data_IF_853698878545
#
_entry.id   IF_853698878545
#
_cell.length_a   1.000
_cell.length_b   1.000
_cell.length_c   1.000
_cell.angle_alpha   90.00
_cell.angle_beta   90.00
_cell.angle_gamma   90.00
#
_symmetry.space_group_name_H-M   'P 1'
#
loop_
_entity.id
_entity.type
_entity.pdbx_description
1 polymer ?
#
# COMPACT_ATOMS: atom_id res chain seq x y z
N UNK A 1 -22.16 -7.41 10.12
CA UNK A 1 -22.90 -6.53 11.42
C UNK A 1 -24.25 -7.46 11.55
N UNK A 2 -24.58 -8.08 11.05
CA UNK A 2 -25.86 -8.81 10.82
C UNK A 2 -25.59 -10.23 11.68
N UNK A 3 -24.69 -10.62 12.05
CA UNK A 3 -24.23 -11.94 13.02
C UNK A 3 -24.37 -11.32 14.37
N UNK A 4 -23.50 -10.74 14.98
CA UNK A 4 -23.34 -10.18 16.30
C UNK A 4 -23.91 -9.04 16.41
N UNK A 5 -25.21 -8.26 16.77
CA UNK A 5 -25.82 -7.29 16.16
C UNK A 5 -25.28 -6.46 17.86
N UNK A 6 -24.99 -7.09 18.80
CA UNK A 6 -24.74 -6.88 20.06
C UNK A 6 -23.60 -6.35 20.86
N UNK A 7 -22.39 -7.05 19.74
CA UNK A 7 -21.12 -6.49 19.75
C UNK A 7 -19.97 -6.53 18.91
N UNK A 8 -19.11 -5.34 19.18
CA UNK A 8 -18.27 -5.00 18.51
C UNK A 8 -16.85 -5.94 18.27
N UNK A 9 -16.90 -6.95 19.32
CA UNK A 9 -15.79 -7.73 19.98
C UNK A 9 -14.96 -8.71 18.61
N UNK A 10 -16.22 -9.41 17.84
CA UNK A 10 -15.97 -10.51 16.97
C UNK A 10 -15.19 -9.47 15.97
N UNK A 11 -15.85 -8.35 15.62
CA UNK A 11 -14.84 -7.73 14.13
C UNK A 11 -13.39 -7.16 15.12
N UNK A 12 -13.62 -6.66 16.11
CA UNK A 12 -12.01 -6.13 16.99
C UNK A 12 -11.19 -7.26 17.22
N UNK A 13 -11.15 -8.68 17.47
CA UNK A 13 -10.64 -9.56 17.28
C UNK A 13 -10.30 -9.93 15.97
N UNK A 14 -11.05 -9.88 14.88
CA UNK A 14 -10.75 -9.72 13.31
C UNK A 14 -9.66 -9.06 12.86
N UNK A 15 -9.90 -7.50 13.30
CA UNK A 15 -8.80 -6.52 13.31
C UNK A 15 -7.45 -6.86 13.74
N UNK A 16 -7.91 -7.13 14.69
CA UNK A 16 -6.31 -7.33 15.42
C UNK A 16 -5.68 -8.37 15.13
N UNK A 17 -5.97 -9.69 15.24
CA UNK A 17 -5.35 -11.00 14.64
C UNK A 17 -5.00 -10.68 13.09
N UNK A 18 -5.65 -9.63 12.48
CA UNK A 18 -5.16 -9.97 10.61
C UNK A 18 -3.54 -8.53 10.93
N UNK A 19 -3.89 -7.62 11.67
CA UNK A 19 -3.15 -6.38 12.03
C UNK A 19 -1.72 -7.47 12.33
N UNK A 20 -1.66 -7.97 13.57
CA UNK A 20 -0.37 -8.85 14.49
C UNK A 20 -0.04 -10.12 13.51
N UNK A 21 -0.79 -10.59 12.28
CA UNK A 21 -0.17 -11.21 11.69
C UNK A 21 0.61 -10.56 10.47
N UNK A 22 0.49 -9.32 10.24
CA UNK A 22 0.61 -8.46 9.34
C UNK A 22 2.42 -8.04 10.25
N UNK A 23 2.50 -7.85 11.44
CA UNK A 23 3.61 -7.44 12.07
C UNK A 23 4.11 -8.84 11.92
N UNK A 24 4.10 -9.68 12.74
CA UNK A 24 4.72 -10.84 12.67
C UNK A 24 5.68 -11.54 11.09
N UNK A 25 4.73 -11.31 10.10
CA UNK A 25 5.27 -12.60 9.42
C UNK A 25 5.29 -11.35 7.78
N UNK A 26 4.74 -10.20 7.79
CA UNK A 26 5.30 -9.66 6.83
C UNK A 26 6.87 -10.03 6.17
N UNK A 27 7.52 -9.45 7.01
CA UNK A 27 9.00 -10.05 6.65
C UNK A 27 9.56 -11.48 6.27
N UNK A 28 8.83 -12.25 6.43
CA UNK A 28 8.65 -13.43 6.41
C UNK A 28 8.57 -13.83 5.01
N UNK A 29 7.15 -13.00 4.51
CA UNK A 29 6.39 -12.82 2.80
C UNK A 29 7.10 -12.59 2.55
N UNK A 30 8.22 -11.53 2.94
CA UNK A 30 9.28 -10.60 1.76
C UNK A 30 10.43 -11.69 1.18
N UNK A 31 10.78 -12.47 2.33
CA UNK A 31 12.11 -13.32 2.36
C UNK A 31 11.48 -14.66 1.57
N UNK A 32 9.98 -15.31 1.26
CA UNK A 32 9.39 -15.81 0.42
C UNK A 32 9.38 -15.39 -0.94
N UNK A 33 8.85 -13.96 -0.97
CA UNK A 33 8.72 -13.84 -2.69
C UNK A 33 10.67 -13.27 -2.96
N UNK A 34 11.77 -13.36 -2.20
CA UNK A 34 12.94 -13.07 -2.77
C UNK A 34 13.64 -14.63 -3.41
N UNK A 35 13.17 -15.55 -2.57
CA UNK A 35 13.24 -16.55 -2.59
C UNK A 35 12.91 -17.64 -4.05
N UNK A 36 11.69 -17.24 -4.43
CA UNK A 36 10.62 -17.99 -5.19
C UNK A 36 10.85 -17.33 -6.62
N UNK A 37 11.17 -17.66 -7.79
CA UNK A 37 10.93 -17.45 -9.35
C UNK A 37 10.10 -16.57 -9.69
N UNK A 38 10.19 -15.43 -10.11
CA UNK A 38 9.01 -14.60 -10.06
C UNK A 38 7.49 -15.05 -10.36
N UNK A 39 7.97 -15.54 -11.43
CA UNK A 39 6.07 -16.30 -12.00
C UNK A 39 5.83 -17.54 -10.91
N UNK A 40 6.31 -17.86 -10.22
CA UNK A 40 5.72 -18.71 -9.05
C UNK A 40 5.44 -18.23 -8.34
N UNK A 41 6.14 -17.04 -7.85
CA UNK A 41 5.93 -16.35 -6.25
C UNK A 41 4.58 -15.96 -6.72
N UNK A 42 4.16 -14.76 -7.91
CA UNK A 42 2.91 -14.26 -8.61
C UNK A 42 1.72 -15.41 -8.21
N UNK A 43 1.98 -16.19 -9.26
CA UNK A 43 0.72 -17.39 -9.00
C UNK A 43 0.70 -18.20 -7.66
N UNK A 44 1.76 -18.51 -6.83
CA UNK A 44 1.48 -18.87 -5.61
C UNK A 44 0.82 -17.88 -4.67
N UNK A 45 1.21 -16.95 -4.93
CA UNK A 45 0.60 -15.90 -4.02
C UNK A 45 -0.89 -15.57 -4.11
N UNK A 46 -1.13 -15.47 -5.46
CA UNK A 46 -2.49 -15.29 -6.36
C UNK A 46 -3.54 -16.37 -6.10
N UNK A 47 -3.07 -17.61 -6.35
CA UNK A 47 -3.78 -18.95 -5.84
C UNK A 47 -4.49 -18.94 -4.38
N UNK A 48 -3.54 -18.74 -3.41
CA UNK A 48 -3.50 -18.76 -2.32
C UNK A 48 -4.25 -17.69 -1.62
N UNK A 49 -4.07 -16.45 -2.30
CA UNK A 49 -5.20 -15.52 -1.73
C UNK A 49 -7.05 -15.87 -2.15
N UNK A 50 -6.60 -16.23 -3.63
CA UNK A 50 -8.17 -15.77 -4.30
C UNK A 50 -8.81 -17.83 -4.01
N UNK A 51 -8.03 -18.39 -3.14
CA UNK A 51 -8.78 -20.03 -2.82
C UNK A 51 -8.78 -19.54 -1.30
N UNK A 52 -8.30 -18.55 -0.35
CA UNK A 52 -8.60 -18.43 1.10
C UNK A 52 -9.95 -17.28 1.01
N UNK A 53 -10.04 -16.67 -0.06
CA UNK A 53 -11.21 -15.97 -0.61
C UNK A 53 -12.67 -16.71 -0.64
N UNK A 54 -12.47 -17.49 -1.26
CA UNK A 54 -13.31 -18.46 -1.94
C UNK A 54 -13.78 -19.13 -0.28
N UNK A 55 -12.54 -19.57 -0.09
CA UNK A 55 -13.41 -20.64 1.72
C UNK A 55 -13.75 -19.52 2.68
N UNK A 56 -13.08 -18.42 2.96
CA UNK A 56 -13.72 -17.26 3.59
C UNK A 56 -15.41 -17.05 3.30
N UNK A 57 -15.85 -17.14 2.24
CA UNK A 57 -16.99 -16.48 1.90
C UNK A 57 -18.29 -17.88 1.84
N UNK A 58 -17.77 -19.32 1.58
CA UNK A 58 -18.18 -20.20 2.18
C UNK A 58 -18.59 -20.33 3.41
N UNK A 59 -17.63 -20.17 4.11
CA UNK A 59 -17.49 -20.42 5.75
C UNK A 59 -18.78 -18.87 6.08
N UNK A 60 -18.42 -17.72 5.47
CA UNK A 60 -19.68 -16.59 5.54
C UNK A 60 -20.60 -17.45 5.42
N UNK A 61 -21.16 -17.65 4.42
CA UNK A 61 -21.99 -17.96 4.00
C UNK A 61 -23.39 -19.14 4.91
N UNK A 62 -22.38 -19.92 4.78
CA UNK A 62 -22.86 -21.40 5.96
C UNK A 62 -23.28 -20.60 7.54
N UNK A 63 -21.92 -19.56 8.10
CA UNK A 63 -22.64 -18.60 9.44
C UNK A 63 -23.69 -17.74 9.11
N UNK A 64 -23.86 -17.26 7.61
CA UNK A 64 -24.88 -16.71 8.02
C UNK A 64 -26.36 -16.96 7.62
N UNK A 65 -26.10 -18.06 6.83
CA UNK A 65 -27.70 -19.09 6.62
C UNK A 65 -28.13 -20.39 7.83
N UNK A 66 -26.82 -20.65 8.89
CA UNK A 66 -27.19 -21.80 9.35
C UNK A 66 -27.07 -21.34 10.99
N UNK A 67 -26.44 -20.39 11.63
CA UNK A 67 -26.09 -20.02 12.77
C UNK A 67 -26.61 -18.71 13.31
N UNK A 68 -27.83 -19.29 14.30
CA UNK A 68 -28.80 -17.98 14.72
C UNK A 68 -27.98 -18.01 16.36
N UNK A 69 -27.29 -16.57 16.82
CA UNK A 69 -27.25 -16.61 17.79
C UNK A 69 -28.14 -16.43 19.05
N UNK A 70 -29.18 -15.75 18.55
CA UNK A 70 -30.28 -15.36 19.65
C UNK A 70 -31.23 -16.64 19.79
N UNK A 71 -31.17 -18.33 19.83
CA UNK A 71 -31.90 -19.52 19.30
C UNK A 71 -31.14 -20.53 20.86
N UNK A 72 -30.35 -19.81 21.52
CA UNK A 72 -29.66 -20.20 22.99
C UNK A 72 -30.78 -20.84 24.01
N UNK A 73 -32.22 -20.54 23.65
CA UNK A 73 -32.92 -20.57 24.76
C UNK A 73 -33.77 -22.14 24.46
N UNK A 74 -34.47 -22.58 25.35
CA UNK A 74 -34.88 -23.88 25.85
C UNK A 74 -35.84 -23.95 24.45
N UNK A 75 -35.51 -24.29 23.06
CA UNK A 75 -36.45 -24.61 22.22
C UNK A 75 -36.13 -24.29 21.30
N UNK A 76 -35.11 -23.27 21.17
CA UNK A 76 -34.73 -22.55 19.55
C UNK A 76 -33.65 -24.20 19.09
N UNK A 77 -34.16 -24.57 17.82
CA UNK A 77 -33.47 -25.45 17.08
C UNK A 77 -32.63 -24.71 15.82
N UNK A 78 -31.36 -23.80 16.36
CA UNK A 78 -30.62 -23.89 15.46
C UNK A 78 -29.76 -25.31 14.48
N UNK A 79 -29.60 -24.84 13.29
CA UNK A 79 -28.85 -25.88 12.55
C UNK A 79 -27.71 -26.24 13.17
N UNK A 80 -26.76 -25.10 13.28
CA UNK A 80 -25.34 -25.06 13.50
C UNK A 80 -25.51 -25.04 15.79
N UNK A 81 -24.75 -25.80 16.29
CA UNK A 81 -24.69 -25.18 17.66
C UNK A 81 -23.55 -24.16 18.19
N UNK A 82 -23.32 -23.50 19.46
CA UNK A 82 -22.67 -22.57 19.43
C UNK A 82 -21.23 -22.44 19.57
N UNK A 83 -20.83 -24.17 19.74
CA UNK A 83 -19.76 -24.22 19.19
C UNK A 83 -19.15 -24.25 18.05
N UNK A 84 -19.84 -24.82 16.76
CA UNK A 84 -19.79 -25.35 15.80
C UNK A 84 -19.42 -23.75 15.22
N UNK A 85 -20.48 -22.96 15.43
CA UNK A 85 -20.32 -21.10 15.08
C UNK A 85 -18.96 -20.34 15.51
N UNK A 86 -18.44 -20.85 16.69
CA UNK A 86 -17.27 -20.25 17.00
C UNK A 86 -16.29 -20.67 15.98
N UNK A 87 -16.06 -21.91 16.08
CA UNK A 87 -14.87 -22.90 15.57
C UNK A 87 -15.03 -22.47 13.65
N UNK A 88 -16.35 -22.02 13.23
CA UNK A 88 -16.17 -21.38 12.05
C UNK A 88 -15.75 -20.05 12.17
N UNK A 89 -15.92 -18.45 12.93
CA UNK A 89 -15.68 -17.75 13.02
C UNK A 89 -13.84 -17.82 13.52
N UNK A 90 -13.18 -18.71 13.98
CA UNK A 90 -11.89 -18.80 14.66
C UNK A 90 -11.44 -19.09 13.25
N UNK A 91 -12.03 -19.83 12.29
CA UNK A 91 -11.19 -20.74 11.00
C UNK A 91 -11.28 -19.39 9.95
N UNK A 92 -12.47 -18.30 10.04
CA UNK A 92 -12.48 -16.91 9.51
C UNK A 92 -11.38 -15.98 9.64
N UNK A 93 -11.49 -15.92 10.91
CA UNK A 93 -9.80 -15.27 11.58
C UNK A 93 -8.95 -15.04 11.01
N UNK A 94 -8.20 -17.03 11.45
CA UNK A 94 -7.46 -17.40 10.45
C UNK A 94 -7.38 -17.26 8.82
N UNK A 95 -7.76 -17.47 8.22
CA UNK A 95 -8.39 -17.16 6.74
C UNK A 95 -7.73 -15.52 6.40
N UNK A 96 -8.17 -15.00 7.05
CA UNK A 96 -8.23 -13.45 6.77
C UNK A 96 -6.59 -13.34 7.33
N UNK A 97 -5.72 -13.51 7.90
CA UNK A 97 -4.38 -13.51 8.40
C UNK A 97 -3.80 -14.29 7.20
N UNK A 98 -4.15 -15.25 6.53
CA UNK A 98 -3.53 -15.72 5.02
C UNK A 98 -3.92 -14.88 4.37
N UNK A 99 -5.25 -14.01 3.93
CA UNK A 99 -5.70 -13.16 2.52
C UNK A 99 -4.48 -12.11 2.68
N UNK A 100 -4.80 -11.62 4.30
CA UNK A 100 -3.63 -10.11 3.89
C UNK A 100 -2.01 -10.71 3.87
N UNK A 101 -1.70 -11.65 4.49
CA UNK A 101 -0.30 -12.00 3.94
C UNK A 101 -0.32 -12.29 2.61
N UNK A 102 -0.77 -13.28 1.67
CA UNK A 102 -1.09 -13.48 0.51
C UNK A 102 -1.36 -12.43 -0.27
N UNK A 103 -2.22 -11.61 0.06
CA UNK A 103 -2.40 -9.67 -1.00
C UNK A 103 -0.67 -9.09 -0.97
N UNK A 104 -0.02 -9.10 0.52
CA UNK A 104 1.17 -8.66 0.43
C UNK A 104 2.22 -9.52 -0.54
N UNK A 105 2.11 -10.29 -0.27
CA UNK A 105 3.39 -11.09 -1.03
C UNK A 105 2.74 -10.77 -3.06
N UNK A 106 1.95 -10.97 -3.20
CA UNK A 106 1.25 -10.34 -4.45
C UNK A 106 1.61 -8.90 -5.08
N UNK A 107 1.69 -8.21 -3.77
CA UNK A 107 1.75 -6.76 -4.45
C UNK A 107 3.41 -6.36 -4.13
N UNK A 108 4.14 -7.24 -3.48
CA UNK A 108 5.41 -7.10 -3.62
C UNK A 108 6.08 -7.67 -5.00
N UNK A 109 5.51 -8.83 -5.09
CA UNK A 109 5.73 -9.13 -6.47
C UNK A 109 5.55 -8.80 -8.01
N UNK A 110 3.93 -8.01 -7.22
CA UNK A 110 3.63 -7.39 -8.69
C UNK A 110 4.09 -5.91 -9.15
N UNK A 111 3.80 -5.27 -7.87
CA UNK A 111 3.56 -3.94 -8.19
C UNK A 111 5.28 -3.36 -7.52
N UNK A 112 6.09 -4.22 -6.95
CA UNK A 112 7.25 -3.68 -6.20
C UNK A 112 8.65 -4.16 -6.70
N UNK A 113 8.01 -5.39 -7.60
CA UNK A 113 9.37 -6.15 -8.73
C UNK A 113 9.00 -6.00 -10.03
N UNK A 114 8.30 -6.81 -10.30
CA UNK A 114 7.75 -7.06 -12.02
C UNK A 114 7.74 -5.43 -12.72
N UNK A 115 6.65 -4.67 -12.03
CA UNK A 115 6.64 -3.09 -12.60
C UNK A 115 8.17 -2.51 -12.66
N UNK A 116 8.99 -2.71 -11.66
CA UNK A 116 10.17 -2.14 -11.84
C UNK A 116 10.51 -2.59 -13.23
N UNK A 117 11.01 -3.58 -12.67
CA UNK A 117 11.82 -4.49 -14.19
C UNK A 117 11.24 -4.40 -15.16
N UNK A 118 9.83 -4.27 -15.59
CA UNK A 118 9.17 -4.02 -16.82
C UNK A 118 10.06 -2.54 -16.84
N UNK A 119 10.04 -1.47 -16.43
CA UNK A 119 10.76 -0.14 -16.83
C UNK A 119 11.74 0.13 -16.86
N UNK A 120 12.43 -0.70 -16.29
CA UNK A 120 13.42 -0.84 -16.33
C UNK A 120 14.71 0.41 -16.07
N UNK A 121 15.19 1.22 -16.52
CA UNK A 121 15.82 2.64 -16.01
C UNK A 121 14.79 3.91 -16.31
N UNK A 122 13.26 3.57 -16.80
CA UNK A 122 12.81 4.67 -17.77
C UNK A 122 11.98 4.92 -15.47
N UNK A 123 12.44 5.85 -15.68
CA UNK A 123 11.98 6.62 -14.07
C UNK A 123 10.66 7.19 -14.48
N UNK A 124 10.34 7.92 -15.89
CA UNK A 124 8.96 8.57 -16.17
C UNK A 124 7.76 7.44 -16.52
N UNK A 125 8.37 6.21 -17.01
CA UNK A 125 7.22 5.08 -17.11
C UNK A 125 6.82 4.36 -16.07
N UNK A 126 8.09 4.62 -14.97
CA UNK A 126 7.56 4.00 -13.77
C UNK A 126 6.60 4.57 -13.00
N UNK A 127 7.01 6.54 -12.94
CA UNK A 127 6.00 7.10 -12.19
C UNK A 127 4.44 7.05 -13.56
N UNK A 128 4.50 6.94 -14.28
CA UNK A 128 3.06 7.00 -14.70
C UNK A 128 2.52 5.62 -15.00
N UNK A 129 2.95 4.29 -14.75
CA UNK A 129 3.08 2.86 -14.55
C UNK A 129 2.12 2.91 -12.72
N UNK A 130 3.14 3.51 -12.12
CA UNK A 130 2.72 3.54 -10.25
C UNK A 130 0.98 4.52 -10.07
N UNK A 131 1.57 5.53 -10.86
CA UNK A 131 0.15 6.30 -10.61
C UNK A 131 -1.45 5.71 -11.25
N UNK A 132 -1.17 5.10 -12.47
CA UNK A 132 -1.80 4.20 -13.02
C UNK A 132 -2.14 3.04 -12.11
N UNK A 133 -1.45 2.44 -11.59
CA UNK A 133 -2.09 1.29 -10.57
C UNK A 133 -3.13 1.70 -9.31
N UNK A 134 -2.45 3.02 -8.61
CA UNK A 134 -2.97 3.45 -7.36
C UNK A 134 -4.29 4.54 -7.82
N UNK A 135 -4.69 4.80 -9.20
CA UNK A 135 -5.69 5.27 -9.76
C UNK A 135 -6.96 3.85 -9.40
N UNK A 136 -6.21 2.82 -10.59
CA UNK A 136 -7.23 1.95 -10.60
C UNK A 136 -7.73 1.00 -8.96
N UNK A 137 -6.52 1.09 -7.98
CA UNK A 137 -7.00 0.73 -6.85
C UNK A 137 -7.94 1.72 -5.68
N UNK A 138 -7.75 3.13 -6.34
CA UNK A 138 -8.90 4.20 -5.80
C UNK A 138 -10.74 4.13 -6.26
N UNK A 139 -9.93 3.96 -8.01
CA UNK A 139 -11.47 4.12 -8.21
C UNK A 139 -12.53 2.48 -7.91
N UNK A 140 -11.33 1.36 -7.89
CA UNK A 140 -11.94 0.25 -6.98
C UNK A 140 -12.74 0.44 -5.40
N UNK A 141 -12.01 1.21 -4.52
CA UNK A 141 -12.22 1.59 -3.65
C UNK A 141 -13.34 2.57 -3.54
N UNK A 142 -13.90 2.94 -4.38
CA UNK A 142 -14.91 4.03 -4.22
C UNK A 142 -16.26 3.30 -4.87
N UNK A 143 -16.00 2.30 -5.74
CA UNK A 143 -16.80 1.53 -6.58
C UNK A 143 -17.75 0.33 -5.84
N UNK A 144 -16.35 -0.33 -5.70
CA UNK A 144 -16.80 -1.53 -5.42
C UNK A 144 -17.82 -2.03 -3.77
N UNK A 145 -17.61 -0.90 -2.85
CA UNK A 145 -18.58 -0.80 -1.94
C UNK A 145 -20.37 -0.58 -2.36
N UNK A 146 -20.04 0.58 -3.18
CA UNK A 146 -21.40 0.97 -3.88
C UNK A 146 -22.25 -0.08 -4.52
N UNK A 147 -21.30 -0.90 -5.13
CA UNK A 147 -22.07 -1.98 -6.22
C UNK A 147 -22.78 -2.97 -5.14
N UNK A 148 -21.50 -2.94 -4.06
CA UNK A 148 -21.61 -4.22 -3.07
C UNK A 148 -23.36 -3.94 -2.38
N UNK A 149 -23.29 -2.77 -2.17
CA UNK A 149 -24.58 -1.98 -1.06
C UNK A 149 -25.55 -2.08 -1.97
N UNK A 150 -25.72 -1.91 -3.22
CA UNK A 150 -26.58 -2.67 -4.32
C UNK A 150 -27.56 -3.13 -4.70
N UNK A 151 -26.77 -4.50 -4.28
CA UNK A 151 -26.30 -5.68 -4.38
C UNK A 151 -27.40 -6.29 -2.94
N UNK A 152 -26.76 -5.92 -2.07
CA UNK A 152 -27.51 -6.10 -1.02
C UNK A 152 -28.93 -5.75 -0.37
N UNK A 153 -29.66 -4.46 -0.93
CA UNK A 153 -30.76 -4.48 -1.14
C UNK A 153 -31.80 -5.23 -1.71
N UNK A 154 -30.95 -5.99 -2.67
CA UNK A 154 -31.89 -6.77 -3.64
C UNK A 154 -31.53 -8.43 -3.24
N UNK A 155 -30.46 -8.55 -2.01
CA UNK A 155 -30.25 -10.16 -2.26
C UNK A 155 -29.42 -10.42 -0.17
N UNK A 156 -29.53 -11.14 -0.03
CA UNK A 156 -29.72 -11.90 1.30
C UNK A 156 -28.41 -11.60 1.39
N UNK A 157 -27.40 -11.15 2.49
CA UNK A 157 -26.07 -11.32 2.96
C UNK A 157 -25.75 -12.69 2.26
N UNK A 158 -26.00 -13.54 3.19
CA UNK A 158 -25.48 -15.08 2.95
C UNK A 158 -25.50 -15.78 1.30
N UNK A 159 -26.67 -15.23 0.08
CA UNK A 159 -26.50 -15.40 -1.02
C UNK A 159 -25.02 -13.81 -1.78
N UNK A 160 -25.04 -12.74 -1.02
CA UNK A 160 -23.89 -12.39 -1.69
C UNK A 160 -22.39 -12.03 -1.39
N UNK A 161 -22.47 -13.23 -0.39
CA UNK A 161 -20.65 -13.82 -0.09
C UNK A 161 -21.14 -15.09 -1.48
N UNK A 162 -21.66 -15.61 -1.69
CA UNK A 162 -21.60 -16.52 -2.74
C UNK A 162 -21.23 -16.01 -3.97
N UNK A 163 -22.44 -15.11 -4.20
CA UNK A 163 -21.70 -13.81 -5.76
C UNK A 163 -20.01 -13.73 -5.39
N UNK A 164 -19.77 -13.14 -4.69
CA UNK A 164 -18.38 -12.70 -4.06
C UNK A 164 -17.28 -13.93 -4.45
N UNK A 165 -17.90 -14.84 -4.03
CA UNK A 165 -17.08 -16.10 -4.48
C UNK A 165 -17.07 -16.78 -6.00
N UNK A 166 -17.92 -16.44 -6.34
CA UNK A 166 -17.97 -16.93 -7.84
C UNK A 166 -17.39 -16.01 -8.77
N UNK A 167 -17.55 -14.64 -8.28
CA UNK A 167 -16.41 -13.09 -8.80
C UNK A 167 -15.19 -13.74 -9.00
N UNK A 168 -14.60 -14.12 -7.77
CA UNK A 168 -13.49 -14.79 -7.17
C UNK A 168 -12.89 -15.49 -8.24
N UNK A 169 -13.38 -16.58 -8.55
CA UNK A 169 -12.86 -17.48 -9.68
C UNK A 169 -13.01 -17.30 -10.53
N UNK A 170 -13.78 -16.48 -10.96
CA UNK A 170 -13.90 -15.67 -12.59
C UNK A 170 -12.86 -14.85 -12.69
N UNK A 171 -12.47 -13.93 -11.57
CA UNK A 171 -11.49 -13.07 -11.94
C UNK A 171 -9.79 -14.05 -11.92
N UNK A 172 -10.15 -14.93 -10.57
CA UNK A 172 -8.60 -16.27 -11.21
C UNK A 172 -8.21 -16.22 -11.60
N UNK A 173 -9.32 -16.81 -12.93
CA UNK A 173 -8.53 -17.41 -14.43
C UNK A 173 -8.18 -16.28 -15.32
N UNK A 174 -9.10 -15.08 -15.44
CA UNK A 174 -8.67 -14.32 -16.12
C UNK A 174 -7.27 -13.38 -15.32
N UNK A 175 -7.18 -13.51 -14.57
CA UNK A 175 -5.40 -12.87 -13.67
C UNK A 175 -4.55 -13.72 -14.23
N UNK A 176 -4.72 -15.46 -13.52
CA UNK A 176 -3.40 -16.58 -14.18
C UNK A 176 -3.25 -15.90 -15.98
N UNK A 177 -4.46 -15.96 -16.87
CA UNK A 177 -4.21 -15.79 -18.33
C UNK A 177 -3.05 -14.58 -18.39
N UNK A 178 -3.55 -13.34 -17.49
CA UNK A 178 -3.12 -12.02 -18.13
C UNK A 178 -1.52 -12.52 -17.13
N UNK A 179 -1.29 -12.64 -15.92
CA UNK A 179 0.22 -12.92 -15.69
C UNK A 179 1.04 -13.65 -16.65
N UNK A 180 0.60 -15.12 -17.06
CA UNK A 180 1.32 -15.22 -18.06
C UNK A 180 1.59 -14.72 -19.42
N UNK A 181 0.36 -14.28 -19.43
CA UNK A 181 0.80 -13.12 -20.91
C UNK A 181 1.98 -12.20 -20.77
N UNK A 182 1.85 -11.54 -19.39
CA UNK A 182 2.94 -11.04 -19.41
C UNK A 182 3.75 -11.14 -19.02
N UNK A 183 4.50 -12.42 -18.66
CA UNK A 183 5.83 -13.86 -18.42
C UNK A 183 6.10 -13.58 -19.89
N UNK A 184 5.50 -14.19 -20.81
CA UNK A 184 5.79 -14.70 -21.82
C UNK A 184 6.30 -13.73 -22.61
N UNK A 185 5.83 -12.68 -22.94
CA UNK A 185 5.88 -11.41 -23.99
C UNK A 185 6.46 -10.55 -23.06
N UNK A 186 7.66 -10.63 -21.92
CA UNK A 186 8.76 -10.04 -20.85
C UNK A 186 9.85 -10.66 -20.97
N UNK A 187 10.63 -11.16 -21.64
CA UNK A 187 11.72 -11.56 -21.55
C UNK A 187 12.61 -11.34 -20.11
N UNK A 188 12.73 -9.89 -20.22
CA UNK A 188 13.55 -9.43 -18.85
C UNK A 188 12.65 -9.96 -17.62
N UNK A 189 11.79 -10.31 -17.30
CA UNK A 189 11.14 -10.85 -16.01
C UNK A 189 11.46 -12.46 -16.12
N UNK A 190 12.31 -13.09 -16.92
CA UNK A 190 13.05 -14.32 -17.13
C UNK A 190 14.24 -13.83 -16.29
N UNK A 191 15.24 -12.94 -16.48
CA UNK A 191 16.61 -12.31 -15.97
C UNK A 191 16.57 -12.76 -14.10
N UNK A 192 17.19 -13.29 -13.44
CA UNK A 192 17.78 -13.05 -12.69
C UNK A 192 17.26 -11.55 -11.83
N UNK A 193 17.16 -11.26 -10.87
CA UNK A 193 16.76 -10.15 -9.72
C UNK A 193 18.66 -9.11 -9.99
N UNK A 194 18.71 -8.22 -10.93
CA UNK A 194 19.95 -7.79 -10.94
C UNK A 194 20.34 -6.84 -9.57
N UNK A 195 21.48 -7.61 -9.12
CA UNK A 195 22.31 -6.74 -7.99
C UNK A 195 22.94 -5.25 -8.71
N UNK A 196 21.99 -3.91 -8.37
CA UNK A 196 22.88 -2.74 -8.25
C UNK A 196 23.10 -2.62 -6.75
N UNK A 197 24.07 -1.86 -5.84
CA UNK A 197 24.56 -1.41 -4.79
C UNK A 197 24.11 0.26 -4.56
N UNK A 198 23.45 0.69 -3.85
CA UNK A 198 23.81 2.21 -2.84
C UNK A 198 22.67 2.32 -2.03
N UNK A 199 22.62 2.62 -0.77
CA UNK A 199 21.70 2.56 0.43
C UNK A 199 21.19 3.96 1.17
N UNK A 200 19.88 3.53 1.31
CA UNK A 200 19.35 4.87 2.41
C UNK A 200 17.70 4.27 3.11
N UNK A 201 17.86 4.49 4.29
CA UNK A 201 16.66 3.85 5.34
C UNK A 201 15.60 4.77 5.82
N UNK A 202 15.55 5.96 5.27
CA UNK A 202 14.49 6.92 5.64
C UNK A 202 13.18 6.65 5.69
N UNK A 203 12.10 5.36 4.90
CA UNK A 203 10.96 5.62 4.90
C UNK A 203 9.80 5.23 6.26
N UNK A 204 10.36 4.02 6.91
CA UNK A 204 9.33 3.83 7.94
C UNK A 204 8.24 4.89 8.61
N UNK A 205 8.86 5.55 9.16
CA UNK A 205 8.78 6.80 10.23
C UNK A 205 7.07 7.96 9.44
N UNK A 206 6.70 7.42 8.55
CA UNK A 206 5.92 8.71 7.95
C UNK A 206 4.56 8.09 8.10
N UNK A 207 3.92 7.03 8.19
CA UNK A 207 3.07 5.97 8.48
C UNK A 207 2.72 6.06 10.01
N UNK A 208 2.73 6.98 10.88
CA UNK A 208 1.92 7.29 12.16
C UNK A 208 1.41 8.84 11.46
N UNK A 209 -0.43 8.52 11.18
CA UNK A 209 -0.85 9.82 10.65
C UNK A 209 -2.63 9.04 11.04
N UNK A 210 -2.93 9.76 12.55
CA UNK A 210 -3.81 9.41 12.86
C UNK A 210 -5.16 10.82 12.38
N UNK A 211 -4.93 11.53 11.70
CA UNK A 211 -5.49 11.90 11.31
C UNK A 211 -5.74 11.76 9.63
N UNK A 212 -5.94 10.71 9.36
CA UNK A 212 -6.64 10.19 8.50
C UNK A 212 -7.78 10.16 9.01
N UNK A 213 -9.07 10.42 7.95
CA UNK A 213 -10.28 9.23 8.12
C UNK A 213 -10.97 7.99 8.26
N UNK A 214 -10.25 7.45 9.71
CA UNK A 214 -10.35 6.17 10.09
C UNK A 214 -11.12 6.22 11.17
N UNK A 215 -11.52 5.12 11.37
CA UNK A 215 -12.90 5.26 12.23
C UNK A 215 -13.03 5.65 13.87
N UNK A 216 -11.87 5.78 14.50
CA UNK A 216 -11.55 6.83 15.72
C UNK A 216 -12.15 8.22 15.44
N UNK A 217 -11.33 8.75 14.59
CA UNK A 217 -12.09 10.50 13.50
C UNK A 217 -13.43 10.69 13.46
N UNK A 218 -14.01 9.53 12.89
CA UNK A 218 -15.28 9.26 12.60
C UNK A 218 -16.05 9.40 14.12
N UNK A 219 -15.83 8.47 15.02
CA UNK A 219 -16.48 8.58 15.92
C UNK A 219 -16.50 9.58 16.99
N UNK A 220 -15.52 10.61 16.83
CA UNK A 220 -15.31 11.61 17.40
C UNK A 220 -16.10 13.14 16.70
N UNK A 221 -16.14 13.05 15.57
CA UNK A 221 -17.06 13.96 14.29
C UNK A 221 -18.34 13.70 14.93
N UNK A 222 -18.74 12.51 15.42
CA UNK A 222 -20.37 12.26 16.05
C UNK A 222 -20.36 12.13 16.59
N UNK A 223 -19.46 12.26 17.94
CA UNK A 223 -19.96 12.87 19.21
C UNK A 223 -20.11 14.81 19.28
N UNK A 224 -19.18 15.38 18.14
CA UNK A 224 -19.70 16.93 18.07
C UNK A 224 -20.70 17.28 16.95
N UNK A 225 -21.48 16.29 16.54
CA UNK A 225 -22.80 16.46 16.44
C UNK A 225 -23.05 16.29 14.74
N UNK A 226 -22.14 15.86 13.89
CA UNK A 226 -22.33 15.59 12.43
C UNK A 226 -23.16 14.42 12.15
N UNK A 227 -24.24 14.79 11.11
CA UNK A 227 -25.07 13.60 11.07
C UNK A 227 -24.15 12.80 9.88
N UNK A 228 -24.58 11.39 9.92
CA UNK A 228 -23.92 10.23 9.56
C UNK A 228 -23.55 10.98 7.96
N UNK A 229 -25.05 11.41 7.16
CA UNK A 229 -24.87 12.10 6.08
C UNK A 229 -23.62 13.42 5.36
N UNK A 230 -23.49 13.85 6.51
CA UNK A 230 -22.31 14.89 5.99
C UNK A 230 -20.96 14.40 6.76
N UNK A 231 -20.40 12.53 7.18
CA UNK A 231 -19.36 12.01 7.47
C UNK A 231 -19.42 11.41 5.83
N UNK A 232 -20.40 10.58 5.47
CA UNK A 232 -20.39 9.64 4.12
C UNK A 232 -20.31 11.11 3.36
N UNK A 233 -20.28 11.97 3.19
CA UNK A 233 -20.19 13.23 2.26
C UNK A 233 -18.69 13.64 2.34
N UNK A 234 -18.21 13.92 3.44
CA UNK A 234 -16.66 13.62 3.72
C UNK A 234 -15.94 12.82 3.09
N UNK A 235 -16.28 11.80 3.52
CA UNK A 235 -15.71 10.47 3.08
C UNK A 235 -15.76 10.73 1.35
N UNK A 236 -16.55 10.47 0.84
CA UNK A 236 -16.78 10.77 -0.37
C UNK A 236 -15.80 11.45 -1.01
N UNK A 237 -15.77 13.01 -0.61
CA UNK A 237 -14.86 14.18 -0.83
C UNK A 237 -13.10 13.69 -1.19
N UNK A 238 -13.15 13.22 -0.03
CA UNK A 238 -11.59 12.95 0.86
C UNK A 238 -11.30 11.43 -0.73
N UNK A 239 -12.68 11.00 -0.90
CA UNK A 239 -11.54 9.93 -2.00
C UNK A 239 -11.32 10.61 -3.33
N UNK A 240 -12.22 11.67 -3.40
CA UNK A 240 -12.47 12.39 -4.84
C UNK A 240 -10.68 12.97 -4.68
N UNK A 241 -10.45 13.57 -3.48
CA UNK A 241 -9.30 14.28 -2.68
C UNK A 241 -8.22 13.44 -3.16
N UNK A 242 -8.02 12.49 -2.94
CA UNK A 242 -7.02 11.04 -2.98
C UNK A 242 -6.64 10.86 -4.28
N UNK A 243 -7.75 10.78 -5.41
CA UNK A 243 -7.48 10.44 -6.94
C UNK A 243 -6.78 11.71 -7.51
N UNK A 244 -7.53 12.93 -6.73
CA UNK A 244 -6.52 14.26 -7.65
C UNK A 244 -4.85 14.15 -7.18
N UNK A 245 -4.53 13.71 -6.07
CA UNK A 245 -3.28 13.37 -5.94
C UNK A 245 -2.58 12.35 -6.17
N UNK A 246 -3.12 11.23 -6.94
CA UNK A 246 -2.60 10.69 -8.00
C UNK A 246 -2.13 10.94 -9.57
N UNK A 247 -3.22 11.96 -9.61
CA UNK A 247 -2.78 13.05 -10.90
C UNK A 247 -1.98 13.98 -10.75
N UNK A 248 -1.84 14.79 -9.56
CA UNK A 248 -0.98 15.76 -9.10
C UNK A 248 0.67 15.26 -9.54
N UNK A 249 0.74 14.07 -8.50
CA UNK A 249 2.09 13.36 -8.49
C UNK A 249 2.69 13.45 -9.95
N UNK A 250 2.30 12.85 -10.80
CA UNK A 250 3.06 12.61 -12.21
C UNK A 250 3.37 14.01 -12.85
N UNK A 251 2.32 15.05 -12.37
CA UNK A 251 2.87 16.31 -13.28
C UNK A 251 3.95 17.12 -12.28
N UNK A 252 3.99 16.89 -11.10
CA UNK A 252 4.58 17.46 -10.19
C UNK A 252 6.66 16.95 -10.56
N UNK A 253 6.02 15.35 -10.38
CA UNK A 253 7.15 15.08 -10.25
C UNK A 253 8.03 15.10 -11.87
N UNK A 254 7.12 15.35 -13.32
CA UNK A 254 7.45 15.99 -14.39
C UNK A 254 8.14 17.39 -14.71
N UNK A 255 7.74 18.35 -13.34
CA UNK A 255 8.28 19.62 -13.27
C UNK A 255 9.43 19.86 -12.33
N UNK A 256 9.60 19.45 -11.21
CA UNK A 256 10.42 19.64 -9.95
C UNK A 256 10.77 18.49 -9.78
N UNK A 257 10.99 16.97 -10.56
CA UNK A 257 11.61 15.90 -9.58
C UNK A 257 11.16 15.21 -8.42
N UNK A 258 11.35 13.79 -8.62
CA UNK A 258 10.47 12.71 -7.82
C UNK A 258 10.78 13.28 -5.76
N UNK A 259 12.07 13.63 -5.96
CA UNK A 259 12.60 13.94 -4.30
C UNK A 259 12.10 15.22 -4.00
N UNK A 260 11.78 16.78 -4.84
CA UNK A 260 11.25 17.97 -4.23
C UNK A 260 9.72 17.32 -4.46
N UNK A 261 9.21 16.73 -5.44
CA UNK A 261 7.63 16.65 -5.37
C UNK A 261 7.35 16.16 -4.06
N UNK A 262 8.05 14.87 -3.51
CA UNK A 262 7.75 14.22 -1.85
C UNK A 262 8.11 15.84 -0.98
N UNK A 263 8.66 16.32 -0.89
CA UNK A 263 8.66 17.10 -0.10
C UNK A 263 7.49 18.42 -0.11
N UNK A 264 7.40 19.19 -1.20
CA UNK A 264 6.78 19.73 -1.65
C UNK A 264 5.05 18.53 -1.20
N UNK A 265 4.76 17.35 -1.39
CA UNK A 265 3.47 17.33 -0.92
C UNK A 265 3.81 16.92 0.90
N UNK A 266 4.21 16.79 0.97
CA UNK A 266 4.39 16.28 2.65
C UNK A 266 3.74 17.56 3.63
N UNK A 267 4.73 18.46 2.75
CA UNK A 267 4.62 19.92 3.39
C UNK A 267 3.34 20.65 3.00
N UNK A 268 2.72 20.39 1.85
CA UNK A 268 1.18 20.82 1.68
C UNK A 268 0.08 20.03 2.50
N UNK A 269 0.74 18.85 2.80
CA UNK A 269 -0.50 17.84 4.15
C UNK A 269 -0.52 18.33 5.42
N UNK A 270 0.79 19.02 5.71
CA UNK A 270 1.19 19.84 7.25
C UNK A 270 0.22 20.71 6.92
N UNK A 271 0.12 21.92 6.26
CA UNK A 271 -0.29 22.85 5.87
C UNK A 271 -1.90 22.88 6.04
N UNK A 272 -2.33 22.01 5.18
CA UNK A 272 -3.86 21.60 4.91
C UNK A 272 -4.16 21.43 6.55
N UNK A 273 -3.66 20.51 7.21
CA UNK A 273 -3.91 19.70 8.75
C UNK A 273 -3.97 20.62 9.96
N UNK A 274 -3.05 21.92 9.30
CA UNK A 274 -2.83 22.76 10.12
C UNK A 274 -4.12 23.62 10.60
N UNK A 275 -5.16 23.99 10.15
CA UNK A 275 -6.64 24.34 10.08
C UNK A 275 -7.59 23.51 10.88
N UNK A 276 -7.12 22.21 11.03
CA UNK A 276 -8.00 21.38 11.23
C UNK A 276 -7.39 20.74 12.71
N UNK A 277 -6.18 20.95 13.01
CA UNK A 277 -5.91 20.99 14.23
C UNK A 277 -6.46 22.12 15.17
N UNK A 278 -5.75 23.13 14.51
CA UNK A 278 -6.66 24.46 15.19
C UNK A 278 -8.27 23.98 15.64
N UNK A 279 -9.20 23.58 14.77
CA UNK A 279 -10.56 23.34 14.99
C UNK A 279 -10.76 22.66 16.10
N UNK A 280 -9.96 21.44 16.29
CA UNK A 280 -10.34 20.22 17.54
C UNK A 280 -10.33 21.42 18.78
N UNK A 281 -9.45 22.51 18.73
CA UNK A 281 -9.17 23.15 20.17
C UNK A 281 -10.44 24.29 20.50
N UNK A 282 -11.34 24.75 19.46
CA UNK A 282 -12.41 25.57 19.03
C UNK A 282 -13.46 24.84 18.65
N UNK A 283 -14.63 25.44 19.31
CA UNK A 283 -15.99 24.99 18.65
C UNK A 283 -17.32 25.80 18.14
N UNK A 284 -16.51 26.81 17.81
CA UNK A 284 -17.27 28.63 16.86
C UNK A 284 -17.56 27.48 14.90
N UNK A 285 -18.77 27.60 15.15
CA UNK A 285 -19.28 27.36 13.64
C UNK A 285 -18.12 27.68 12.27
N UNK A 286 -18.09 28.16 12.09
CA UNK A 286 -17.15 28.18 10.76
C UNK A 286 -15.66 27.38 10.72
N UNK A 287 -15.80 27.40 11.89
CA UNK A 287 -14.24 26.38 11.70
C UNK A 287 -14.43 24.75 11.95
N UNK A 288 -15.72 24.46 11.90
CA UNK A 288 -16.27 22.71 11.30
C UNK A 288 -16.00 22.47 9.92
N UNK A 289 -16.12 23.75 8.92
CA UNK A 289 -16.02 23.67 7.79
C UNK A 289 -14.44 23.78 7.62
N UNK A 290 -13.43 24.44 7.64
CA UNK A 290 -11.98 23.87 7.89
C UNK A 290 -11.28 22.74 8.32
N UNK A 291 -12.26 21.97 9.17
CA UNK A 291 -11.78 20.63 9.27
C UNK A 291 -12.16 19.79 7.85
N UNK A 292 -13.38 20.06 7.45
CA UNK A 292 -13.89 18.80 6.52
C UNK A 292 -12.61 19.74 5.33
N UNK A 293 -12.55 20.49 4.93
CA UNK A 293 -11.57 21.22 3.74
C UNK A 293 -10.33 21.04 4.24
N UNK A 294 -9.57 21.39 5.33
CA UNK A 294 -8.53 20.66 5.78
C UNK A 294 -7.89 19.21 5.47
N UNK A 295 -9.20 18.32 6.00
CA UNK A 295 -8.90 17.09 5.98
C UNK A 295 -9.14 16.31 4.23
N UNK A 296 -10.04 16.73 3.61
CA UNK A 296 -10.37 16.92 2.08
C UNK A 296 -8.47 17.01 1.72
N UNK A 297 -8.41 18.61 1.33
CA UNK A 297 -6.94 18.57 0.75
C UNK A 297 -5.89 17.91 1.65
N UNK A 298 -5.71 17.47 3.09
CA UNK A 298 -4.50 16.88 2.97
C UNK A 298 -4.87 15.58 2.32
N UNK A 299 -5.46 15.02 1.72
CA UNK A 299 -5.64 13.77 0.74
C UNK A 299 -4.53 13.87 -0.44
N UNK A 300 -4.42 15.35 -0.80
CA UNK A 300 -3.55 15.16 -1.75
C UNK A 300 -2.29 14.84 -1.34
N UNK A 301 -2.33 15.15 -0.24
CA UNK A 301 -0.53 15.29 -0.21
C UNK A 301 -0.38 14.23 -0.06
N UNK A 302 -1.12 13.73 1.05
CA UNK A 302 -0.62 12.37 1.52
C UNK A 302 -0.92 11.08 0.21
N UNK A 303 -1.44 11.27 -0.38
CA UNK A 303 -1.21 10.17 -1.67
C UNK A 303 -0.28 10.26 -2.52
N UNK A 304 -0.21 12.33 -3.06
CA UNK A 304 0.86 12.52 -3.42
C UNK A 304 2.28 11.69 -2.80
N UNK A 305 2.38 11.64 -1.60
CA UNK A 305 3.84 11.48 -0.82
C UNK A 305 3.80 10.09 -0.97
N UNK A 306 2.93 9.51 -0.97
CA UNK A 306 2.86 7.87 -0.93
C UNK A 306 3.32 7.52 -1.83
N UNK A 307 3.25 8.01 -3.62
CA UNK A 307 3.42 7.15 -4.64
C UNK A 307 5.03 7.61 -5.01
N UNK A 308 5.21 9.06 -4.72
CA UNK A 308 6.77 9.01 -4.19
C UNK A 308 7.65 8.65 -3.78
N UNK A 309 7.27 7.77 -2.45
CA UNK A 309 8.16 7.15 -1.49
C UNK A 309 8.18 5.93 -2.64
N UNK A 310 7.02 5.40 -2.05
CA UNK A 310 7.00 4.23 -3.34
C UNK A 310 7.92 3.64 -4.01
N UNK A 311 7.87 4.93 -5.43
CA UNK A 311 8.48 4.86 -6.68
C UNK A 311 10.58 5.07 -6.23
N UNK A 312 10.48 6.24 -4.98
CA UNK A 312 11.55 6.15 -4.45
C UNK A 312 12.52 4.91 -3.97
N UNK A 313 11.55 4.16 -3.09
CA UNK A 313 11.68 2.44 -2.62
C UNK A 313 12.19 1.77 -3.63
N UNK A 314 10.87 1.72 -4.99
CA UNK A 314 11.50 0.87 -6.18
C UNK A 314 12.76 1.15 -6.74
N UNK A 315 13.42 2.43 -6.47
CA UNK A 315 14.48 2.49 -7.71
C UNK A 315 15.51 2.62 -6.93
N UNK A 316 15.61 2.50 -5.12
CA UNK A 316 16.47 2.49 -4.42
C UNK A 316 16.89 0.90 -3.84
N UNK A 317 15.59 0.07 -4.60
CA UNK A 317 16.05 -1.61 -4.28
C UNK A 317 16.85 -1.86 -5.47
N UNK A 318 16.17 -1.55 -6.86
CA UNK A 318 16.39 -2.10 -8.13
C UNK A 318 18.14 -1.54 -7.55
N UNK A 319 18.65 -0.40 -7.23
CA UNK A 319 20.04 -0.08 -6.85
C UNK A 319 20.24 -0.78 -5.92
N UNK A 320 20.30 -1.51 -5.21
CA UNK A 320 20.55 -1.66 -4.08
C UNK A 320 20.81 -2.81 -3.45
N UNK A 321 20.43 -3.85 -3.31
CA UNK A 321 19.94 -4.88 -2.39
C UNK A 321 19.20 -6.47 -2.99
N UNK A 322 19.58 -7.26 -2.69
CA UNK A 322 19.65 -9.08 -2.65
C UNK A 322 18.50 -9.37 -2.08
N UNK A 323 17.72 -7.95 -1.26
CA UNK A 323 16.99 -8.66 -0.21
C UNK A 323 15.43 -7.84 -0.38
N UNK A 324 15.17 -7.41 -1.75
CA UNK A 324 14.24 -6.21 -2.32
C UNK A 324 12.94 -7.27 -1.34
N UNK A 325 12.43 -7.87 -1.85
CA UNK A 325 11.08 -8.32 -0.46
C UNK A 325 10.96 -8.45 0.79
N UNK A 326 11.97 -8.59 1.35
CA UNK A 326 12.64 -8.61 2.78
C UNK A 326 12.36 -7.36 3.52
N UNK A 327 12.71 -6.34 2.60
CA UNK A 327 12.87 -4.92 2.85
C UNK A 327 11.52 -4.52 2.82
N UNK A 328 10.41 -4.20 1.36
CA UNK A 328 9.27 -4.67 1.78
C UNK A 328 8.58 -5.21 2.22
N UNK A 329 8.55 -5.99 3.16
CA UNK A 329 7.95 -6.92 4.27
C UNK A 329 8.28 -6.52 5.58
N UNK A 330 9.86 -5.59 5.65
CA UNK A 330 9.70 -4.69 6.88
C UNK A 330 8.79 -3.57 6.60
N UNK A 331 9.08 -3.02 6.14
CA UNK A 331 8.01 -1.75 5.37
C UNK A 331 6.80 -2.07 5.51
N UNK A 332 6.15 -3.17 5.49
CA UNK A 332 4.71 -3.60 5.83
C UNK A 332 4.47 -3.20 7.25
N UNK A 333 5.51 -4.15 7.48
CA UNK A 333 5.06 -4.82 8.96
C UNK A 333 5.57 -3.58 10.37
N UNK A 334 6.41 -2.25 9.68
CA UNK A 334 6.31 -0.70 10.47
C UNK A 334 5.10 -0.29 9.98
N UNK A 335 4.15 -0.27 9.02
CA UNK A 335 2.98 0.36 8.74
C UNK A 335 2.04 -0.52 9.75
N UNK A 336 2.03 -1.63 10.12
CA UNK A 336 1.13 -2.26 10.86
C UNK A 336 1.62 -2.19 12.61
N UNK A 337 2.37 -1.49 12.45
CA UNK A 337 2.91 -1.36 14.28
C UNK A 337 2.38 0.15 14.32
N UNK A 338 2.46 1.34 13.32
CA UNK A 338 1.93 2.41 13.65
C UNK A 338 0.49 2.16 13.43
N UNK A 339 -0.14 1.26 12.86
CA UNK A 339 -1.59 1.34 12.80
C UNK A 339 -1.89 0.69 14.03
N UNK A 340 -1.07 -0.11 14.63
CA UNK A 340 -1.86 -0.88 16.14
C UNK A 340 -1.59 0.45 17.14
N UNK A 341 -0.35 0.95 16.97
CA UNK A 341 -0.15 1.94 18.03
C UNK A 341 -1.27 3.40 17.84
N UNK A 342 -1.55 3.61 16.93
CA UNK A 342 -2.70 4.46 16.27
C UNK A 342 -4.20 3.72 17.81
N UNK A 343 -4.31 2.82 17.26
CA UNK A 343 -5.38 1.69 18.30
C UNK A 343 -4.98 2.18 19.87
N UNK A 344 -3.84 2.08 19.85
CA UNK A 344 -3.35 2.01 21.44
C UNK A 344 -4.46 3.76 22.35
N UNK A 345 -3.53 4.38 21.27
CA UNK A 345 -3.58 5.69 21.72
C UNK A 345 -4.73 6.23 21.84
N UNK A 346 -5.68 5.72 20.99
CA UNK A 346 -7.36 5.90 20.75
C UNK A 346 -8.10 5.15 22.29
N UNK A 347 -7.48 3.84 22.58
CA UNK A 347 -7.79 3.42 23.64
C UNK A 347 -7.41 4.01 25.33
N UNK A 348 -5.80 4.71 25.31
CA UNK A 348 -5.62 5.26 26.31
C UNK A 348 -6.80 6.47 26.71
N UNK A 349 -6.65 7.38 25.85
CA UNK A 349 -7.49 8.43 25.76
C UNK A 349 -9.25 8.00 25.06
N UNK A 350 -9.83 7.12 25.59
CA UNK A 350 -11.09 7.02 25.11
C UNK A 350 -12.40 7.90 25.07
N UNK A 351 -11.97 9.05 26.08
CA UNK A 351 -12.99 9.97 26.32
C UNK A 351 -13.09 11.03 25.37
N UNK A 352 -13.91 11.31 24.78
CA UNK A 352 -14.14 12.28 23.44
C UNK A 352 -13.55 13.76 23.86
N UNK A 353 -13.68 14.05 24.98
CA UNK A 353 -13.20 15.52 25.68
C UNK A 353 -12.16 15.36 25.21
N UNK A 354 -11.42 14.51 25.32
CA UNK A 354 -9.82 14.36 25.49
C UNK A 354 -9.16 14.15 24.47
N UNK A 355 -10.19 13.46 23.10
CA UNK A 355 -9.73 13.30 22.12
C UNK A 355 -8.30 14.20 21.25
N UNK A 356 -8.48 15.62 21.31
CA UNK A 356 -7.68 16.22 21.07
C UNK A 356 -6.35 16.35 21.21
N UNK A 357 -5.84 15.28 22.44
CA UNK A 357 -4.61 14.60 22.38
C UNK A 357 -3.81 13.80 21.66
N UNK A 358 -4.86 13.02 21.16
CA UNK A 358 -4.01 11.83 20.51
C UNK A 358 -4.95 12.64 18.67
N UNK A 359 -5.35 13.66 18.43
CA UNK A 359 -5.20 14.41 17.04
C UNK A 359 -4.25 15.38 17.38
N UNK A 360 -3.52 15.86 18.22
CA UNK A 360 -1.96 16.76 18.61
C UNK A 360 -1.18 16.10 18.40
N UNK A 361 -0.81 14.67 18.92
CA UNK A 361 0.11 13.80 18.71
C UNK A 361 0.64 13.17 17.65
N UNK A 362 -0.55 12.82 16.65
CA UNK A 362 -0.54 12.46 15.61
C UNK A 362 -0.18 14.12 14.46
N UNK A 363 -0.93 14.83 14.86
CA UNK A 363 0.29 16.62 13.90
C UNK A 363 1.52 15.79 14.19
N UNK A 364 1.90 16.12 15.05
CA UNK A 364 3.54 16.08 15.84
C UNK A 364 4.55 15.36 15.07
N UNK A 365 3.42 14.01 14.30
CA UNK A 365 4.19 12.87 14.03
C UNK A 365 4.19 13.14 12.90
N UNK A 366 3.32 13.69 12.27
CA UNK A 366 3.47 14.12 10.66
C UNK A 366 4.40 15.28 10.60
N UNK A 367 4.61 16.15 11.44
CA UNK A 367 5.50 17.24 11.30
C UNK A 367 6.56 16.53 11.50
N UNK A 368 6.90 15.57 12.36
CA UNK A 368 8.06 15.01 12.55
C UNK A 368 8.74 13.66 11.19
N UNK A 369 7.61 13.53 10.44
CA UNK A 369 7.92 13.02 8.75
C UNK A 369 8.34 13.76 8.22
N UNK A 370 7.58 15.16 8.12
CA UNK A 370 8.15 16.10 7.29
C UNK A 370 9.88 16.67 6.99
N UNK A 371 9.95 16.80 8.41
CA UNK A 371 11.55 17.15 9.22
C UNK A 371 12.11 15.99 8.51
N UNK A 372 12.14 14.69 8.96
CA UNK A 372 12.81 13.64 8.57
C UNK A 372 12.77 13.24 7.23
N UNK A 373 11.89 13.50 6.21
CA UNK A 373 11.99 13.62 4.88
C UNK A 373 12.69 14.87 4.41
N UNK A 374 12.59 15.99 4.99
CA UNK A 374 13.41 17.18 4.38
C UNK A 374 14.91 17.10 4.86
N UNK A 375 14.98 16.29 5.66
CA UNK A 375 16.37 15.96 6.25
C UNK A 375 17.08 14.90 4.97
N UNK A 376 16.72 14.14 4.51
CA UNK A 376 16.83 12.98 3.37
C UNK A 376 16.94 14.14 2.04
N UNK A 377 15.89 14.93 1.60
CA UNK A 377 15.94 15.85 0.84
C UNK A 377 17.51 16.49 0.39
N UNK A 378 17.74 17.30 1.87
CA UNK A 378 18.93 17.75 2.08
C UNK A 378 20.05 17.09 1.57
N UNK A 379 20.13 15.57 3.01
CA UNK A 379 21.45 14.83 2.02
C UNK A 379 21.49 14.50 0.82
N UNK A 380 20.38 14.00 0.20
CA UNK A 380 20.87 13.71 -1.24
C UNK A 380 21.12 14.67 -2.40
N UNK A 381 20.70 15.88 -2.10
CA UNK A 381 20.96 17.00 -2.81
C UNK A 381 22.02 18.31 -2.49
N UNK A 382 21.85 18.35 -1.00
CA UNK A 382 23.08 19.87 -0.62
C UNK A 382 22.33 20.95 -0.12
N UNK A 383 21.20 21.11 -0.86
CA UNK A 383 19.71 22.48 -0.86
C UNK A 383 18.48 22.34 -0.66
N UNK A 384 17.34 22.65 -0.34
CA UNK A 384 15.53 22.21 -0.06
C UNK A 384 15.72 23.46 -1.28
N UNK A 385 15.63 24.56 -1.85
CA UNK A 385 15.59 25.54 -2.73
C UNK A 385 16.81 25.80 -3.71
N UNK A 386 16.33 25.54 -4.83
CA UNK A 386 17.21 25.58 -6.06
C UNK A 386 16.91 27.65 -6.34
N UNK A 387 18.06 27.82 -5.86
CA UNK A 387 18.59 29.15 -6.47
C UNK A 387 19.33 29.24 -7.59
N UNK A 388 18.24 29.39 -8.76
CA UNK A 388 18.89 29.57 -10.10
C UNK A 388 19.99 30.56 -10.33
N UNK A 389 20.94 30.27 -9.96
CA UNK A 389 22.29 30.82 -10.31
C UNK A 389 22.66 30.68 -11.69
N UNK A 390 22.08 31.44 -12.69
CA UNK A 390 22.90 31.42 -14.05
C UNK A 390 24.03 31.90 -14.10
N UNK A 391 25.07 31.26 -13.59
CA UNK A 391 26.53 31.46 -13.88
C UNK A 391 26.90 30.66 -14.95
N UNK A 392 26.63 31.30 -16.15
CA UNK A 392 27.92 30.68 -17.56
C UNK A 392 28.79 30.90 -17.01
N UNK A 393 29.65 29.59 -16.87
CA UNK A 393 31.00 29.36 -16.66
C UNK A 393 31.67 27.96 -16.58
N UNK A 394 32.43 28.49 -17.98
CA UNK A 394 33.30 26.64 -18.16
C UNK A 394 33.35 25.77 -17.48
N UNK A 395 32.96 24.12 -17.09
CA UNK A 395 33.90 23.03 -17.01
C UNK A 395 35.03 22.60 -16.97
N UNK A 396 36.37 23.25 -16.35
CA UNK A 396 37.62 22.66 -16.52
C UNK A 396 37.00 21.11 -17.19
N UNK A 397 38.20 20.25 -17.98
CA UNK A 397 38.13 19.31 -17.88
C UNK A 397 38.95 18.68 -17.13
N UNK A 398 38.59 17.48 -16.25
CA UNK A 398 39.23 17.06 -15.63
C UNK A 398 39.64 15.33 -16.48
N UNK A 399 40.73 16.00 -16.75
CA UNK A 399 41.68 14.65 -17.57
C UNK A 399 42.73 14.28 -15.82
N UNK A 400 41.98 12.66 -15.63
CA UNK A 400 42.78 11.89 -15.25
C UNK A 400 44.03 11.17 -16.21
N UNK A 401 45.27 11.82 -16.30
CA UNK A 401 46.38 11.33 -17.00
C UNK A 401 46.74 10.19 -15.48
N UNK A 402 46.71 9.09 -16.08
CA UNK A 402 47.29 7.80 -15.18
C UNK A 402 48.34 7.09 -15.85
N UNK A 403 49.68 7.57 -16.14
CA UNK A 403 50.38 6.37 -16.91
C UNK A 403 50.85 5.39 -16.84
N UNK A 404 50.27 4.56 -16.79
CA UNK A 404 50.39 3.09 -16.48
C UNK A 404 49.60 1.62 -17.09
N UNK A 405 49.53 2.11 -18.52
CA UNK A 405 49.22 0.69 -19.17
C UNK A 405 49.24 1.16 -20.67
N UNK A 406 50.33 1.76 -21.30
CA UNK A 406 50.21 1.36 -22.61
C UNK A 406 52.39 1.01 -23.31
N UNK A 407 51.89 -0.05 -22.65
CA UNK A 407 53.06 -0.94 -23.46
C UNK A 407 53.01 -3.05 -23.43
N UNK A 408 52.13 -3.16 -24.30
CA UNK A 408 51.60 -4.67 -24.63
C UNK A 408 50.50 -4.15 -25.81
N UNK A 409 51.57 -4.15 -27.24
CA UNK A 409 51.75 -5.32 -27.97
C UNK A 409 49.89 -5.83 -28.37
N UNK A 410 49.67 -4.90 -29.88
CA UNK A 410 49.49 -6.23 -31.21
C UNK A 410 48.28 -7.12 -31.13
N UNK A 411 47.38 -7.03 -31.55
CA UNK A 411 46.46 -6.70 -32.91
C UNK A 411 46.59 -8.48 -33.52
N UNK A 412 45.50 -9.38 -33.83
CA UNK A 412 45.40 -10.43 -34.61
C UNK A 412 43.91 -10.83 -34.42
N UNK A 413 43.90 -10.39 -36.38
CA UNK A 413 42.43 -10.37 -36.71
C UNK A 413 42.49 -12.25 -37.10
N UNK A 414 41.29 -12.26 -36.72
CA UNK A 414 40.41 -13.68 -37.35
C UNK A 414 39.65 -13.48 -38.37
N UNK A 415 40.33 -14.03 -39.82
CA UNK A 415 40.07 -14.50 -40.77
C UNK A 415 39.33 -16.11 -41.07
N UNK A 416 38.52 -16.23 -41.64
CA UNK A 416 38.26 -18.01 -41.42
C UNK A 416 38.42 -18.51 -42.91
N UNK A 417 38.96 -20.00 -42.39
CA UNK A 417 38.95 -20.78 -43.78
C UNK A 417 40.21 -22.16 -43.34
N UNK A 418 39.99 -23.35 -44.54
CA UNK A 418 38.74 -24.19 -45.09
C UNK A 418 38.37 -25.17 -44.67
N UNK A 419 37.43 -25.90 -45.27
CA UNK A 419 36.82 -26.91 -45.10
C UNK A 419 37.78 -28.03 -45.55
N UNK A 420 38.07 -29.24 -45.12
CA UNK A 420 38.63 -30.85 -45.62
C UNK A 420 37.93 -32.05 -44.47
N UNK A 421 37.12 -32.66 -45.88
CA UNK A 421 36.64 -34.27 -45.41
C UNK A 421 37.49 -35.58 -45.00
N UNK A 422 37.49 -35.87 -43.65
CA UNK A 422 37.59 -37.72 -44.21
C UNK A 422 37.73 -38.45 -43.27
N UNK A 423 36.75 -39.58 -42.97
CA UNK A 423 36.96 -40.56 -42.42
C UNK A 423 38.06 -41.64 -42.07
N UNK A 424 38.63 -42.45 -41.41
CA UNK A 424 37.84 -43.57 -40.86
C UNK A 424 38.47 -44.19 -39.26
N UNK A 425 38.03 -44.57 -38.43
CA UNK A 425 37.93 -45.75 -37.93
C UNK A 425 37.02 -45.79 -36.75
#
# INVERSE_FOLDING_TARGET
MEIFKTTLLPMSIYGLATTIAGILLSTTVGSIVDRTPRLSAVQRFLFIQKFTTVLGALGFWVLLTWFDPSSTGPGGSSALSYSQGNSIFAFLVLSSGVLKLSALGWSISIERDWIVALCQSNSEALTKLNANMKRIDLICKLVSPLIFAAVLTKVNAGYCSLIIATWCMFSFTIELILVRRIWNRSPILWQARSLHSKASFSYAIIYINMMSVSGTMIGFLQWKGLTAGSIALLKGVCTISELIGTLVMPIMTRYVGLVRTGAWSIWFEVIALTPVLFSIYSDRMPIQFLIFAGMALSRVGVWSFDLVITQTMQEYIEAGNNNAGVLNGWHYSMMNVFELAQFFLTMIWSNPDKYFIPCTLSFVCIVFGALVYSTYVIRMRGHLFHSRRKTSAASPCLTTDNPELEQSGQMEDIQPGPSRSDHPN
#
